data_IF_614177983771
#
_entry.id   IF_614177983771
#
_cell.length_a   1.000
_cell.length_b   1.000
_cell.length_c   1.000
_cell.angle_alpha   90.00
_cell.angle_beta   90.00
_cell.angle_gamma   90.00
#
_symmetry.space_group_name_H-M   'P 1'
#
loop_
_entity.id
_entity.type
_entity.pdbx_description
1 polymer ?
#
# COMPACT_ATOMS: atom_id res chain seq x y z
N UNK A 1 8.51 15.81 11.42
CA UNK A 1 9.40 15.94 12.57
C UNK A 1 10.84 14.60 12.51
N UNK A 2 9.99 13.19 12.19
CA UNK A 2 11.11 12.13 12.66
C UNK A 2 11.37 12.06 11.38
N UNK A 3 11.02 12.44 10.39
CA UNK A 3 11.47 12.23 8.98
C UNK A 3 12.30 13.30 8.81
N UNK A 4 13.02 14.14 8.99
CA UNK A 4 13.87 15.41 9.08
C UNK A 4 14.84 14.70 9.59
N UNK A 5 14.30 14.65 10.67
CA UNK A 5 15.64 14.31 12.36
C UNK A 5 16.22 12.93 11.27
N UNK A 6 15.54 11.76 10.97
CA UNK A 6 16.13 10.91 10.30
C UNK A 6 16.94 10.95 8.94
N UNK A 7 16.95 12.21 8.38
CA UNK A 7 17.70 12.68 7.47
C UNK A 7 18.93 12.95 7.93
N UNK A 8 18.42 13.73 8.43
CA UNK A 8 19.92 14.37 9.05
C UNK A 8 20.97 13.73 10.01
N UNK A 9 20.21 12.69 10.35
CA UNK A 9 21.28 11.40 11.44
C UNK A 9 21.58 10.69 10.34
N UNK A 10 21.20 10.21 9.15
CA UNK A 10 21.90 9.53 7.89
C UNK A 10 22.90 10.11 6.99
N UNK A 11 22.85 11.83 6.98
CA UNK A 11 23.59 12.57 6.05
C UNK A 11 24.83 13.07 7.42
N UNK A 12 24.82 12.78 8.59
CA UNK A 12 25.95 13.07 9.31
C UNK A 12 26.48 11.65 9.65
N UNK A 13 26.06 10.54 9.62
CA UNK A 13 26.30 9.19 9.44
C UNK A 13 27.15 9.10 8.34
N UNK A 14 26.48 9.45 7.08
CA UNK A 14 27.21 9.44 5.44
C UNK A 14 28.96 10.10 5.47
N UNK A 15 28.49 11.20 6.20
CA UNK A 15 29.88 12.48 6.43
C UNK A 15 30.83 11.93 7.40
N UNK A 16 30.37 11.46 8.25
CA UNK A 16 31.15 10.79 9.60
C UNK A 16 32.13 9.89 9.10
N UNK A 17 31.21 8.77 8.54
CA UNK A 17 31.58 7.04 8.40
C UNK A 17 31.99 7.11 7.35
N UNK A 18 31.40 7.56 5.73
CA UNK A 18 31.53 7.48 4.78
C UNK A 18 33.12 7.08 3.88
N UNK A 19 34.04 7.68 4.38
CA UNK A 19 35.59 8.34 4.31
C UNK A 19 36.12 6.94 4.92
N UNK A 20 35.76 6.60 6.17
CA UNK A 20 36.16 5.06 6.46
C UNK A 20 35.72 4.02 6.20
N UNK A 21 34.71 3.93 5.71
CA UNK A 21 34.11 2.26 5.04
C UNK A 21 34.32 2.51 3.40
N UNK A 22 35.00 3.59 2.96
CA UNK A 22 34.95 3.70 1.47
C UNK A 22 33.80 4.22 0.61
N UNK A 23 32.57 4.04 1.30
CA UNK A 23 31.70 4.55 0.61
C UNK A 23 31.30 5.96 -0.03
N UNK A 24 32.19 5.73 -1.20
CA UNK A 24 31.71 6.71 -2.15
C UNK A 24 30.46 6.87 -2.28
N UNK A 25 30.04 7.99 -2.65
CA UNK A 25 28.30 8.58 -2.73
C UNK A 25 28.29 8.39 -4.35
N UNK A 26 28.68 7.61 -5.30
CA UNK A 26 28.39 7.45 -6.30
C UNK A 26 27.13 8.29 -7.05
N UNK A 27 26.81 9.42 -7.43
CA UNK A 27 25.81 10.16 -7.82
C UNK A 27 24.90 9.29 -9.05
N UNK A 28 25.65 8.21 -9.74
CA UNK A 28 25.16 7.62 -10.36
C UNK A 28 23.85 6.64 -9.88
N UNK A 29 24.03 6.24 -9.10
CA UNK A 29 23.33 5.30 -8.03
C UNK A 29 22.31 6.09 -7.60
N UNK A 30 22.32 7.06 -7.80
CA UNK A 30 20.87 8.11 -7.01
C UNK A 30 20.01 8.50 -8.25
N UNK A 31 20.43 7.77 -9.76
CA UNK A 31 19.26 8.14 -10.39
C UNK A 31 18.27 7.01 -10.70
N UNK A 32 17.11 7.30 -10.58
CA UNK A 32 15.95 6.03 -10.22
C UNK A 32 16.06 5.60 -11.68
N UNK A 33 16.39 3.96 -11.47
CA UNK A 33 16.11 3.14 -12.22
C UNK A 33 15.41 1.93 -12.04
N UNK A 34 14.79 1.06 -13.42
CA UNK A 34 13.47 0.35 -13.45
C UNK A 34 14.69 -0.91 -12.78
N UNK A 35 14.18 -1.35 -12.11
CA UNK A 35 14.72 -3.07 -11.79
C UNK A 35 13.16 -3.55 -11.72
N UNK A 36 13.05 -5.03 -12.02
CA UNK A 36 12.10 -5.98 -12.47
C UNK A 36 12.54 -7.05 -11.49
N UNK A 37 11.56 -7.15 -10.26
CA UNK A 37 11.39 -8.14 -8.71
C UNK A 37 10.94 -9.37 -9.40
N UNK A 38 11.76 -10.52 -9.86
CA UNK A 38 11.13 -11.75 -10.09
C UNK A 38 10.31 -12.00 -8.73
N UNK A 39 9.17 -12.54 -9.24
CA UNK A 39 8.79 -13.25 -7.60
C UNK A 39 9.07 -14.45 -7.48
N UNK A 40 9.42 -14.95 -5.63
CA UNK A 40 9.75 -16.16 -5.40
C UNK A 40 8.64 -17.40 -4.59
N UNK A 41 7.84 -18.05 -5.09
CA UNK A 41 6.87 -18.39 -4.59
C UNK A 41 7.71 -19.50 -3.12
N UNK A 42 7.56 -19.77 -1.92
CA UNK A 42 7.63 -20.56 -1.61
C UNK A 42 6.38 -21.08 -0.26
N UNK A 43 6.43 -22.37 0.66
CA UNK A 43 5.56 -22.53 0.76
C UNK A 43 5.88 -21.86 2.64
N UNK A 44 6.93 -21.77 2.94
CA UNK A 44 7.46 -21.04 3.58
C UNK A 44 7.27 -19.80 3.97
N UNK A 45 7.61 -18.77 3.23
CA UNK A 45 6.81 -17.65 2.75
C UNK A 45 5.50 -17.13 2.82
N UNK A 46 5.02 -17.96 2.45
CA UNK A 46 3.04 -18.58 2.21
C UNK A 46 2.89 -18.31 4.23
N UNK A 47 3.50 -19.22 4.48
CA UNK A 47 2.62 -19.59 6.19
C UNK A 47 3.67 -18.43 6.93
N UNK A 48 4.97 -18.23 6.60
CA UNK A 48 5.24 -17.03 7.86
C UNK A 48 5.37 -15.70 7.62
N UNK A 49 4.21 -15.32 6.37
CA UNK A 49 4.53 -13.94 5.83
C UNK A 49 2.95 -13.61 5.45
N UNK A 50 2.89 -14.44 4.25
CA UNK A 50 1.26 -14.48 3.50
C UNK A 50 0.26 -14.60 3.96
N UNK A 51 0.11 -15.52 5.34
CA UNK A 51 -1.29 -15.72 5.69
C UNK A 51 -1.08 -14.43 7.30
N UNK A 52 -0.18 -14.45 7.91
CA UNK A 52 -0.63 -13.19 8.50
C UNK A 52 -0.73 -12.36 8.26
N UNK A 53 -0.19 -11.37 6.66
CA UNK A 53 0.04 -10.35 6.66
C UNK A 53 -1.83 -10.16 5.65
N UNK A 54 -2.05 -11.59 5.08
CA UNK A 54 -3.42 -11.61 4.60
C UNK A 54 -4.34 -11.24 5.52
N UNK A 55 -4.27 -12.01 6.99
CA UNK A 55 -5.30 -11.71 8.21
C UNK A 55 -4.89 -10.68 8.85
N UNK A 56 -4.11 -9.81 8.89
CA UNK A 56 -4.32 -8.64 9.10
C UNK A 56 -4.55 -7.57 8.46
N UNK A 57 -4.41 -7.58 6.76
CA UNK A 57 -5.00 -6.66 5.76
C UNK A 57 -6.46 -6.60 5.67
N UNK A 58 -6.75 -7.77 6.11
CA UNK A 58 -8.37 -8.17 5.81
C UNK A 58 -8.87 -7.82 7.09
N UNK A 59 -8.67 -7.99 8.28
CA UNK A 59 -8.96 -7.28 9.64
C UNK A 59 -9.15 -5.96 9.70
N UNK A 60 -7.89 -5.14 9.24
CA UNK A 60 -7.38 -3.86 9.32
C UNK A 60 -8.12 -3.05 8.14
N UNK A 61 -8.55 -3.40 6.87
CA UNK A 61 -8.86 -2.70 5.47
C UNK A 61 -9.98 -3.29 4.94
N UNK A 62 -9.97 -4.16 4.26
CA UNK A 62 -10.69 -5.02 3.57
C UNK A 62 -12.12 -4.99 4.70
N UNK A 63 -12.08 -5.52 5.52
CA UNK A 63 -13.57 -6.03 6.44
C UNK A 63 -14.36 -4.81 6.48
N UNK A 64 -13.13 -3.64 7.25
CA UNK A 64 -13.94 -2.43 8.01
C UNK A 64 -14.25 -1.55 6.75
N UNK A 65 -13.82 -1.20 6.01
CA UNK A 65 -14.04 -0.73 4.22
C UNK A 65 -15.53 -1.46 3.69
N UNK A 66 -15.57 -2.39 4.26
CA UNK A 66 -16.90 -2.97 3.49
C UNK A 66 -17.89 -2.62 4.35
N UNK A 67 -18.22 -2.82 5.80
CA UNK A 67 -18.98 -3.01 6.72
C UNK A 67 -19.02 -1.29 6.68
N UNK A 68 -18.51 0.04 6.52
CA UNK A 68 -18.63 1.21 6.40
C UNK A 68 -19.41 1.56 5.42
N UNK A 69 -19.23 1.18 4.05
CA UNK A 69 -20.26 0.81 2.99
C UNK A 69 -21.24 0.27 3.02
N UNK A 70 -21.56 -0.38 3.49
CA UNK A 70 -22.74 -1.65 4.32
C UNK A 70 -23.71 -0.28 5.20
N UNK A 71 -22.68 0.54 6.57
CA UNK A 71 -23.09 1.09 6.96
C UNK A 71 -23.91 2.45 6.23
N UNK A 72 -23.35 2.93 5.43
CA UNK A 72 -24.36 3.95 4.10
C UNK A 72 -25.21 3.09 3.42
N UNK A 73 -25.78 2.03 3.47
CA UNK A 73 -26.41 1.01 2.49
C UNK A 73 -26.36 1.03 1.02
N UNK A 74 -25.04 1.27 1.13
CA UNK A 74 -24.48 0.22 -0.46
C UNK A 74 -23.90 -1.38 -0.06
N UNK A 75 -24.11 -1.93 -0.96
CA UNK A 75 -23.75 -2.99 -1.41
C UNK A 75 -22.78 -3.49 -2.34
N UNK A 76 -21.81 -3.80 -1.70
CA UNK A 76 -20.32 -4.07 -1.81
C UNK A 76 -20.05 -5.57 -2.56
N UNK A 77 -19.67 -5.36 -3.72
CA UNK A 77 -19.22 -6.45 -4.83
C UNK A 77 -18.00 -7.30 -4.41
N UNK A 78 -18.19 -7.79 -2.93
CA UNK A 78 -16.83 -8.33 -2.33
C UNK A 78 -16.42 -9.54 -3.28
N UNK A 79 -16.65 -10.39 -4.02
CA UNK A 79 -16.19 -11.38 -4.65
C UNK A 79 -15.13 -10.62 -5.72
N UNK A 80 -15.92 -9.64 -6.74
CA UNK A 80 -15.68 -8.98 -7.37
C UNK A 80 -14.08 -7.71 -6.95
N UNK A 81 -14.27 -7.20 -5.94
CA UNK A 81 -13.38 -6.65 -5.39
C UNK A 81 -12.30 -7.23 -4.38
N UNK A 82 -12.57 -8.48 -4.17
CA UNK A 82 -11.12 -8.88 -3.79
C UNK A 82 -10.29 -9.45 -4.67
N UNK A 83 -11.15 -9.99 -6.11
CA UNK A 83 -10.25 -10.59 -7.07
C UNK A 83 -9.71 -9.50 -7.92
N UNK A 84 -9.94 -8.10 -8.06
CA UNK A 84 -9.47 -7.19 -9.04
C UNK A 84 -8.07 -6.95 -7.86
N UNK A 85 -8.42 -6.71 -6.84
CA UNK A 85 -6.80 -6.43 -5.95
C UNK A 85 -6.15 -7.46 -5.78
N UNK A 86 -6.24 -9.25 -5.63
CA UNK A 86 -5.21 -9.90 -5.94
C UNK A 86 -4.65 -10.39 -6.97
N UNK A 87 -5.70 -9.96 -8.30
CA UNK A 87 -5.30 -9.61 -9.76
C UNK A 87 -4.44 -8.30 -9.75
N UNK A 88 -4.33 -7.35 -9.68
CA UNK A 88 -3.62 -5.78 -9.38
C UNK A 88 -2.58 -6.51 -8.49
N UNK A 89 -2.09 -7.22 -7.12
CA UNK A 89 -1.39 -7.16 -6.54
C UNK A 89 -0.35 -8.67 -7.22
N UNK A 90 -0.80 -9.47 -7.76
CA UNK A 90 -0.15 -10.45 -9.23
C UNK A 90 0.81 -9.45 -10.11
N UNK A 91 -0.08 -8.23 -10.84
CA UNK A 91 0.99 -7.96 -11.67
C UNK A 91 1.14 -6.54 -11.52
N UNK A 92 1.69 -6.52 -10.00
CA UNK A 92 2.55 -5.47 -9.60
C UNK A 92 3.45 -6.08 -8.87
N UNK A 93 3.39 -7.27 -8.81
CA UNK A 93 4.35 -8.15 -7.76
C UNK A 93 5.96 -7.88 -8.38
N UNK A 94 5.96 -8.27 -10.31
CA UNK A 94 6.94 -7.98 -10.83
C UNK A 94 7.86 -6.81 -10.98
N UNK A 95 7.41 -5.62 -10.65
CA UNK A 95 7.83 -4.26 -10.61
C UNK A 95 7.97 -3.76 -9.26
N UNK A 96 7.82 -4.63 -8.40
CA UNK A 96 8.28 -4.57 -6.47
C UNK A 96 6.69 -4.38 -6.17
N UNK A 97 6.08 -4.11 -6.76
CA UNK A 97 4.67 -3.84 -6.07
C UNK A 97 4.38 -4.56 -4.52
N UNK A 98 3.54 -3.69 -3.92
CA UNK A 98 3.48 -4.38 -2.51
C UNK A 98 1.76 -4.68 -3.14
N UNK A 99 1.15 -5.51 -1.85
CA UNK A 99 -0.43 -5.98 -1.70
C UNK A 99 -1.41 -4.75 -2.07
N UNK A 100 -2.19 -4.80 -2.99
CA UNK A 100 -2.95 -4.22 -3.62
C UNK A 100 -4.32 -4.54 -2.58
N UNK A 101 -5.42 -3.65 -1.72
CA UNK A 101 -6.24 -3.72 -0.73
C UNK A 101 -6.89 -2.60 -1.28
N UNK A 102 -8.20 -3.06 -0.40
CA UNK A 102 -9.27 -1.52 -0.53
C UNK A 102 -8.97 0.01 0.38
N UNK A 103 -8.89 0.48 -0.54
CA UNK A 103 -9.18 1.90 0.13
C UNK A 103 -10.26 2.38 0.95
N UNK A 104 -10.13 1.57 2.21
CA UNK A 104 -12.02 1.83 3.29
C UNK A 104 -11.95 3.25 3.64
N UNK A 105 -11.12 3.99 3.84
CA UNK A 105 -10.89 5.26 4.57
C UNK A 105 -11.51 6.41 3.42
N UNK A 106 -10.70 6.18 2.41
CA UNK A 106 -11.39 7.01 1.11
C UNK A 106 -12.64 6.68 0.51
N UNK A 107 -13.02 5.18 0.23
CA UNK A 107 -14.46 4.85 0.55
C UNK A 107 -15.66 5.54 1.25
N UNK A 108 -15.20 5.20 2.44
CA UNK A 108 -15.69 6.15 3.14
C UNK A 108 -16.10 7.45 3.34
N UNK A 109 -15.30 8.13 3.01
CA UNK A 109 -15.12 9.59 2.78
C UNK A 109 -16.13 9.81 1.34
N UNK A 110 -15.82 9.26 0.40
CA UNK A 110 -16.96 9.45 -0.75
C UNK A 110 -18.44 8.95 -0.46
N UNK A 111 -18.30 7.67 0.74
CA UNK A 111 -20.13 7.44 0.44
C UNK A 111 -20.89 8.57 1.48
N UNK A 112 -20.27 9.21 2.36
CA UNK A 112 -20.90 9.81 3.60
C UNK A 112 -22.03 10.26 3.18
N UNK A 113 -22.72 10.89 3.30
CA UNK A 113 -23.99 11.70 2.94
C UNK A 113 -23.48 13.64 3.27
N UNK A 114 -22.52 13.61 3.41
CA UNK A 114 -21.74 15.31 2.84
C UNK A 114 -20.91 15.07 1.39
N UNK A 115 -20.94 14.25 1.39
CA UNK A 115 -20.07 14.26 0.13
C UNK A 115 -21.03 14.46 -1.16
N UNK A 116 -21.93 14.10 -1.31
CA UNK A 116 -23.41 14.51 -2.08
C UNK A 116 -24.44 14.10 -1.43
N UNK A 117 -25.91 15.06 -1.56
CA UNK A 117 -27.25 14.38 -0.95
C UNK A 117 -27.66 13.14 -1.73
N UNK A 118 -27.59 13.24 -2.83
CA UNK A 118 -28.03 11.88 -3.95
C UNK A 118 -27.22 10.97 -3.50
N UNK A 119 -27.46 9.83 -2.48
CA UNK A 119 -26.44 8.38 -2.51
C UNK A 119 -25.96 7.57 -4.17
N UNK A 120 -26.92 8.02 -4.73
CA UNK A 120 -26.25 7.55 -6.38
C UNK A 120 -25.14 8.65 -7.09
N UNK A 121 -24.95 9.81 -6.67
CA UNK A 121 -23.40 10.58 -7.34
C UNK A 121 -22.72 10.63 -6.18
N UNK A 122 -22.35 10.28 -5.10
CA UNK A 122 -21.50 10.29 -3.90
C UNK A 122 -20.11 10.11 -4.23
N UNK A 123 -20.47 9.13 -5.41
CA UNK A 123 -19.05 8.58 -6.32
C UNK A 123 -17.80 9.99 -6.98
N UNK A 124 -18.95 10.84 -7.01
CA UNK A 124 -18.04 11.95 -7.68
C UNK A 124 -17.20 12.51 -6.74
N UNK A 125 -17.60 12.77 -5.50
CA UNK A 125 -16.32 12.74 -4.77
C UNK A 125 -15.26 11.91 -4.65
N UNK A 126 -14.61 10.83 -5.08
CA UNK A 126 -14.05 9.97 -4.48
C UNK A 126 -12.65 10.16 -5.27
N UNK A 127 -12.19 11.51 -6.56
CA UNK A 127 -11.53 12.20 -7.04
C UNK A 127 -10.29 12.77 -6.03
#
# INVERSE_FOLDING_TARGET
TALAAALVVVGVSLAVAGPATGASLDLAHLVPRIELTAPVFTVAAAVALGIPLFVVTMASQNLPGVAVLASFGYETPWRAAMTTTAAATLVSAPFGGHAVNLAALSAALSAAPSAHPDPDERWRAAS
#
